data_IF_331019447288
#
_entry.id   IF_331019447288
#
_cell.length_a   1.000
_cell.length_b   1.000
_cell.length_c   1.000
_cell.angle_alpha   90.00
_cell.angle_beta   90.00
_cell.angle_gamma   90.00
#
_symmetry.space_group_name_H-M   'P 1'
#
loop_
_entity.id
_entity.type
_entity.pdbx_description
1 polymer ?
#
# COMPACT_ATOMS: atom_id res chain seq x y z
N UNK A 1 5.03 -22.16 -9.87
CA UNK A 1 4.86 -20.81 -9.23
C UNK A 1 5.13 -20.67 -7.88
N UNK A 2 5.75 -20.51 -7.10
CA UNK A 2 6.19 -20.08 -5.50
C UNK A 2 5.73 -19.23 -4.74
N UNK A 3 5.47 -19.39 -3.22
CA UNK A 3 4.98 -18.85 -2.89
C UNK A 3 5.90 -17.16 -3.07
N UNK A 4 7.26 -17.32 -3.04
CA UNK A 4 8.47 -15.88 -3.57
C UNK A 4 7.87 -15.54 -4.96
N UNK A 5 7.77 -16.65 -5.89
CA UNK A 5 7.45 -15.53 -7.44
C UNK A 5 5.99 -14.55 -7.00
N UNK A 6 5.32 -15.26 -6.75
CA UNK A 6 4.03 -14.36 -6.68
C UNK A 6 4.21 -13.47 -5.55
N UNK A 7 5.01 -13.57 -4.97
CA UNK A 7 5.37 -11.87 -4.03
C UNK A 7 6.14 -10.89 -4.53
N UNK A 8 7.01 -11.59 -5.46
CA UNK A 8 7.57 -10.69 -6.71
C UNK A 8 6.94 -9.68 -7.36
N UNK A 9 5.76 -10.79 -7.75
CA UNK A 9 4.81 -10.22 -8.78
C UNK A 9 4.28 -8.73 -8.19
N UNK A 10 3.87 -8.97 -6.99
CA UNK A 10 3.09 -8.07 -5.89
C UNK A 10 4.13 -7.21 -6.07
N UNK A 11 5.00 -6.98 -5.57
CA UNK A 11 5.97 -6.12 -5.29
C UNK A 11 6.40 -5.35 -6.69
N UNK A 12 6.68 -6.46 -7.96
CA UNK A 12 6.69 -5.14 -9.17
C UNK A 12 5.60 -4.55 -9.94
N UNK A 13 4.44 -4.92 -9.34
CA UNK A 13 3.05 -4.33 -9.63
C UNK A 13 3.02 -2.75 -8.41
N UNK A 14 3.26 -3.22 -7.60
CA UNK A 14 3.28 -1.94 -6.35
C UNK A 14 4.09 -0.66 -7.17
N UNK A 15 6.07 -1.26 -7.40
CA UNK A 15 6.64 -0.51 -8.04
C UNK A 15 5.77 0.54 -8.85
N UNK A 16 5.37 -0.28 -9.91
CA UNK A 16 4.75 0.39 -11.50
C UNK A 16 3.64 1.56 -10.79
N UNK A 17 2.84 1.24 -10.22
CA UNK A 17 1.89 2.03 -9.35
C UNK A 17 2.30 3.26 -8.85
N UNK A 18 4.17 3.31 -7.98
CA UNK A 18 4.42 4.44 -7.38
C UNK A 18 4.88 5.55 -8.31
N UNK A 19 4.98 4.77 -9.87
CA UNK A 19 5.20 6.22 -10.79
C UNK A 19 3.96 6.46 -11.21
N UNK A 20 2.74 5.85 -11.32
CA UNK A 20 1.35 6.91 -11.51
C UNK A 20 1.03 7.11 -10.46
N UNK A 21 1.26 7.24 -8.91
CA UNK A 21 1.25 8.09 -8.52
C UNK A 21 1.96 9.79 -8.39
N UNK A 22 2.80 9.62 -9.02
CA UNK A 22 3.44 10.84 -9.41
C UNK A 22 2.77 11.37 -10.24
N UNK A 23 2.35 11.43 -11.39
CA UNK A 23 1.80 11.07 -12.62
C UNK A 23 0.08 11.93 -12.22
N UNK A 24 -0.71 11.24 -11.37
CA UNK A 24 -1.78 11.54 -11.13
C UNK A 24 -2.03 13.06 -9.88
N UNK A 25 -0.97 13.20 -8.56
CA UNK A 25 -0.23 14.01 -8.56
C UNK A 25 -0.13 15.47 -9.18
N UNK A 26 0.26 15.01 -10.25
CA UNK A 26 0.82 16.34 -11.03
C UNK A 26 -0.50 16.77 -11.87
N UNK A 27 -1.27 15.59 -12.24
CA UNK A 27 -2.29 16.13 -12.66
C UNK A 27 -3.41 16.67 -11.80
N UNK A 28 -3.56 17.09 -10.83
CA UNK A 28 -4.74 17.01 -9.55
C UNK A 28 -5.03 16.24 -9.05
N UNK A 29 -5.55 15.07 -9.55
CA UNK A 29 -6.34 13.77 -9.42
C UNK A 29 -6.13 13.42 -7.54
N UNK A 30 -6.34 14.37 -7.02
CA UNK A 30 -5.86 13.77 -5.24
C UNK A 30 -6.88 12.64 -5.09
N UNK A 31 -8.37 12.27 -5.83
CA UNK A 31 -8.79 11.17 -4.88
C UNK A 31 -8.43 9.87 -5.53
N UNK A 32 -7.71 9.61 -6.77
CA UNK A 32 -7.19 8.92 -7.67
C UNK A 32 -5.68 8.83 -6.84
N UNK A 33 -5.22 9.47 -6.45
CA UNK A 33 -3.98 9.52 -5.74
C UNK A 33 -4.03 8.10 -4.57
N UNK A 34 -4.88 8.94 -3.38
CA UNK A 34 -5.64 7.81 -2.80
C UNK A 34 -6.02 6.23 -2.72
N UNK A 35 -6.72 6.35 -3.80
CA UNK A 35 -6.94 4.73 -4.12
C UNK A 35 -6.41 4.28 -4.96
N UNK A 36 -5.18 4.90 -5.60
CA UNK A 36 -4.29 4.26 -5.85
C UNK A 36 -3.04 3.48 -5.26
N UNK A 37 -2.53 4.52 -4.16
CA UNK A 37 -1.82 4.23 -3.48
C UNK A 37 -2.13 2.89 -2.23
N UNK A 38 -3.44 3.02 -1.82
CA UNK A 38 -3.87 1.87 -1.17
C UNK A 38 -3.76 0.55 -1.87
N UNK A 39 -3.94 0.24 -3.39
CA UNK A 39 -3.71 -0.79 -3.80
C UNK A 39 -2.22 -1.13 -3.77
N UNK A 40 -1.39 -0.17 -4.26
CA UNK A 40 0.26 -0.36 -4.04
C UNK A 40 0.40 -1.04 -2.94
N UNK A 41 0.25 -0.42 -1.58
CA UNK A 41 -0.09 -0.66 -0.29
C UNK A 41 -0.28 -2.59 0.20
N UNK A 42 -1.28 -2.22 -0.35
CA UNK A 42 -1.94 -3.99 -0.46
C UNK A 42 -1.49 -4.82 -0.61
N UNK A 43 -0.82 -4.72 -1.90
CA UNK A 43 -0.02 -5.14 -2.84
C UNK A 43 1.81 -5.67 -2.16
N UNK A 44 2.21 -4.29 -1.31
CA UNK A 44 3.46 -4.65 -0.78
C UNK A 44 3.15 -5.34 0.01
N UNK A 45 2.28 -4.78 1.14
CA UNK A 45 2.17 -6.00 2.26
C UNK A 45 1.79 -7.52 2.25
N UNK A 46 0.94 -7.75 1.00
CA UNK A 46 0.10 -9.21 0.89
C UNK A 46 1.29 -10.03 0.15
N UNK A 47 2.55 -9.03 -0.34
CA UNK A 47 3.60 -9.62 -1.20
C UNK A 47 4.95 -9.68 0.39
N UNK A 48 4.57 -9.02 0.93
CA UNK A 48 5.69 -8.93 2.47
C UNK A 48 5.19 -10.47 3.52
N UNK A 49 3.88 -10.70 3.56
CA UNK A 49 3.28 -11.73 4.29
C UNK A 49 3.73 -12.82 3.50
N UNK A 50 3.36 -13.16 1.80
CA UNK A 50 3.74 -14.11 1.52
C UNK A 50 5.45 -14.23 1.00
N UNK A 51 6.46 -13.48 0.86
CA UNK A 51 7.26 -14.06 1.19
C UNK A 51 7.95 -14.20 2.20
N UNK A 52 7.47 -13.79 3.77
CA UNK A 52 7.97 -14.56 5.16
C UNK A 52 7.42 -16.00 5.25
N UNK A 53 6.08 -16.66 4.60
CA UNK A 53 5.60 -17.37 4.39
C UNK A 53 4.28 -17.33 5.14
N UNK A 54 3.43 -16.25 5.33
CA UNK A 54 2.25 -16.14 5.72
C UNK A 54 1.06 -16.21 4.63
N UNK A 55 0.21 -16.84 4.08
CA UNK A 55 -0.89 -16.77 3.28
C UNK A 55 -1.78 -15.68 3.81
N UNK A 56 -1.80 -14.42 2.32
CA UNK A 56 -2.59 -13.55 3.10
C UNK A 56 -4.17 -13.70 3.13
N UNK A 57 -4.76 -12.83 3.45
CA UNK A 57 -6.26 -13.44 3.31
C UNK A 57 -7.21 -12.55 1.90
N UNK A 58 -8.14 -12.51 1.84
CA UNK A 58 -9.07 -12.09 0.62
C UNK A 58 -9.15 -10.54 0.67
N UNK A 59 -9.30 -10.37 2.27
CA UNK A 59 -9.83 -8.97 2.63
C UNK A 59 -8.54 -7.93 2.34
N UNK A 60 -8.57 -6.73 1.95
CA UNK A 60 -7.63 -5.34 1.79
C UNK A 60 -6.27 -5.47 2.84
N UNK A 61 -6.82 -4.74 4.07
CA UNK A 61 -6.36 -4.09 4.90
C UNK A 61 -5.89 -5.38 5.45
N UNK A 62 -4.40 -5.80 5.68
CA UNK A 62 -3.41 -7.07 6.20
C UNK A 62 -2.20 -6.27 7.53
N UNK A 63 -2.88 -4.81 7.69
CA UNK A 63 -1.84 -4.09 8.55
C UNK A 63 -1.75 -5.04 9.96
N UNK A 64 -2.23 -5.78 10.89
CA UNK A 64 -2.48 -6.28 11.91
C UNK A 64 -2.08 -7.62 11.85
N UNK A 65 -2.10 -8.08 10.06
CA UNK A 65 -1.69 -9.70 10.16
C UNK A 65 -0.29 -9.36 10.13
N UNK A 66 0.54 -8.58 9.50
CA UNK A 66 2.04 -7.83 9.69
C UNK A 66 2.74 -8.50 11.29
N UNK A 67 1.63 -7.52 12.26
CA UNK A 67 2.06 -7.41 13.89
C UNK A 67 1.78 -8.52 14.34
N UNK A 68 0.63 -9.87 13.87
CA UNK A 68 0.75 -10.95 14.61
C UNK A 68 1.90 -11.80 14.36
N UNK A 69 2.30 -11.31 12.80
CA UNK A 69 3.89 -12.51 12.66
C UNK A 69 5.04 -11.50 12.35
N UNK A 70 4.96 -10.72 13.59
CA UNK A 70 6.13 -9.75 13.63
C UNK A 70 7.40 -10.02 13.64
N UNK A 71 7.51 -11.44 14.02
CA UNK A 71 8.79 -12.37 14.34
C UNK A 71 9.42 -13.30 13.41
N UNK A 72 8.35 -12.77 11.98
CA UNK A 72 9.14 -13.70 10.71
C UNK A 72 9.86 -12.43 10.01
N UNK A 73 9.83 -11.41 10.42
CA UNK A 73 9.90 -10.19 9.83
C UNK A 73 11.92 -9.99 10.04
N UNK A 74 13.05 -10.14 9.35
CA UNK A 74 14.26 -9.16 9.84
C UNK A 74 14.04 -8.04 10.56
N UNK A 75 15.28 -7.64 11.24
CA UNK A 75 15.60 -6.61 11.84
C UNK A 75 15.77 -5.31 10.36
N UNK A 76 15.53 -3.95 10.71
CA UNK A 76 15.05 -3.32 9.68
C UNK A 76 14.03 -3.18 8.96
N UNK A 77 12.88 -4.06 8.86
CA UNK A 77 12.22 -4.23 8.07
C UNK A 77 10.67 -4.57 9.48
N UNK A 78 11.07 -4.99 10.62
CA UNK A 78 10.36 -5.13 11.89
C UNK A 78 9.74 -3.93 12.36
N UNK A 79 10.53 -2.60 12.42
CA UNK A 79 10.48 -1.65 13.27
C UNK A 79 9.98 -0.89 12.66
N UNK A 80 9.42 -0.91 11.46
CA UNK A 80 8.62 0.09 10.87
C UNK A 80 7.29 -0.75 10.51
N UNK A 81 6.75 -2.24 10.68
CA UNK A 81 5.36 -2.95 10.72
C UNK A 81 4.47 -2.10 11.45
N UNK A 82 4.32 -1.02 12.52
CA UNK A 82 3.38 -0.61 13.30
C UNK A 82 3.36 0.67 12.15
N UNK A 83 4.43 1.49 11.76
CA UNK A 83 4.08 2.43 10.62
C UNK A 83 3.04 2.36 9.64
N UNK A 84 3.69 1.24 8.82
CA UNK A 84 2.76 -0.02 7.44
C UNK A 84 1.61 -0.40 8.48
N UNK A 85 1.07 -0.66 9.32
CA UNK A 85 -0.31 -0.93 9.71
C UNK A 85 -1.30 0.42 9.61
N UNK A 86 -0.45 1.24 10.03
CA UNK A 86 -1.22 2.60 10.33
C UNK A 86 -1.48 2.81 9.30
N UNK A 87 -0.82 3.11 8.17
CA UNK A 87 -0.85 3.10 6.74
C UNK A 87 -1.60 2.57 6.04
N UNK A 88 -1.80 1.47 5.83
CA UNK A 88 -2.79 0.65 5.10
C UNK A 88 -4.04 0.58 5.91
N UNK A 89 -4.39 0.40 7.29
CA UNK A 89 -5.65 1.16 7.82
C UNK A 89 -6.05 2.45 7.62
N UNK A 90 -5.43 3.00 7.58
CA UNK A 90 -5.75 4.75 7.27
C UNK A 90 -6.51 4.92 5.77
N UNK A 91 -5.63 4.22 4.67
CA UNK A 91 -5.93 3.80 3.04
C UNK A 91 -6.86 3.50 2.78
N UNK A 92 -7.08 1.79 3.50
CA UNK A 92 -7.99 1.24 3.52
C UNK A 92 -9.87 2.05 4.05
N UNK A 93 -9.42 2.92 4.91
CA UNK A 93 -11.10 3.71 5.36
C UNK A 93 -11.26 4.75 3.89
N UNK A 94 -10.48 5.00 3.06
CA UNK A 94 -10.53 6.21 1.84
C UNK A 94 -10.45 5.35 0.86
N UNK A 95 -10.90 3.85 0.38
CA UNK A 95 -10.78 3.23 -0.17
C UNK A 95 -12.20 3.43 -1.31
N UNK A 96 -12.88 3.07 -0.72
CA UNK A 96 -14.61 3.22 -1.33
C UNK A 96 -15.03 4.81 -1.96
N UNK A 97 -14.53 5.68 -0.31
CA UNK A 97 -15.15 7.36 -0.46
C UNK A 97 -14.48 7.64 -1.50
N UNK A 98 -12.89 7.38 -2.00
CA UNK A 98 -12.16 8.33 -2.64
C UNK A 98 -12.42 7.50 -4.28
N UNK A 99 -13.24 6.67 -4.37
CA UNK A 99 -13.52 6.46 -5.78
C UNK A 99 -15.17 6.47 -6.38
N UNK A 100 -15.75 6.31 -5.47
CA UNK A 100 -17.10 6.45 -5.79
C UNK A 100 -17.80 8.04 -4.96
N UNK A 101 -17.20 8.25 -4.10
CA UNK A 101 -17.26 9.55 -3.22
C UNK A 101 -19.29 8.65 -2.41
N UNK A 102 -19.97 9.87 -1.89
CA UNK A 102 -21.10 9.77 -1.70
C UNK A 102 -22.17 10.93 -1.69
N UNK A 103 -23.07 10.81 -1.66
CA UNK A 103 -24.10 11.95 -2.03
C UNK A 103 -23.79 13.61 -1.58
N UNK A 104 -23.50 13.40 -0.51
CA UNK A 104 -22.55 14.73 0.04
C UNK A 104 -21.45 14.98 -0.05
N UNK A 105 -20.70 13.95 -1.02
CA UNK A 105 -19.18 14.48 -1.44
C UNK A 105 -18.78 13.64 -2.33
N UNK A 106 -18.00 14.46 -2.85
CA UNK A 106 -17.58 14.69 -4.44
C UNK A 106 -16.20 14.44 -4.20
N UNK A 107 -15.63 13.14 -4.80
CA UNK A 107 -14.16 12.75 -4.63
C UNK A 107 -13.20 14.11 -4.82
N UNK A 108 -13.52 14.72 -6.06
CA UNK A 108 -12.48 15.34 -6.91
C UNK A 108 -12.64 16.86 -6.64
N UNK A 109 -13.80 16.96 -5.70
CA UNK A 109 -13.77 18.23 -5.17
C UNK A 109 -13.04 18.56 -3.22
N UNK A 110 -13.16 16.73 -2.78
CA UNK A 110 -13.29 17.26 -1.39
C UNK A 110 -11.45 16.18 -1.22
N UNK A 111 -10.90 15.79 -1.75
CA UNK A 111 -9.42 15.61 -1.42
C UNK A 111 -8.92 16.27 -2.16
N UNK A 112 -7.91 16.98 -1.41
CA UNK A 112 -6.63 18.06 -1.65
C UNK A 112 -5.09 17.49 -1.81
N UNK A 113 -4.42 18.31 -2.25
CA UNK A 113 -2.73 17.98 -2.24
C UNK A 113 -2.21 17.37 -1.33
N UNK A 114 -2.81 17.99 -0.18
CA UNK A 114 -2.35 17.23 1.07
C UNK A 114 -2.68 16.03 0.99
N UNK A 115 -3.53 15.55 1.34
CA UNK A 115 -4.25 14.35 1.31
C UNK A 115 -3.74 13.13 0.05
N UNK A 116 -3.26 13.70 -0.93
CA UNK A 116 -2.94 13.14 -2.11
C UNK A 116 -1.32 12.49 -1.64
N UNK A 117 -0.46 13.87 -1.23
CA UNK A 117 1.01 14.12 -1.05
C UNK A 117 1.33 12.72 -0.21
N UNK A 118 0.08 12.66 1.41
CA UNK A 118 0.56 11.93 2.30
C UNK A 118 -0.26 10.52 2.09
N UNK A 119 -1.14 10.32 1.05
CA UNK A 119 -1.46 8.81 0.16
C UNK A 119 -0.09 8.29 -0.55
N UNK A 120 0.78 9.13 -1.10
CA UNK A 120 1.87 8.65 -2.23
C UNK A 120 3.43 8.54 -1.66
N UNK A 121 3.00 9.47 -0.63
CA UNK A 121 4.57 9.32 0.75
C UNK A 121 4.34 7.84 1.63
N UNK A 122 3.52 7.70 2.09
CA UNK A 122 2.95 6.34 2.72
C UNK A 122 2.99 5.37 1.93
N UNK A 123 2.72 5.17 0.23
CA UNK A 123 2.46 3.91 -0.40
C UNK A 123 4.49 3.82 -0.57
N UNK A 124 4.94 5.01 -0.86
CA UNK A 124 6.50 5.04 -1.15
C UNK A 124 6.90 3.98 -0.02
N UNK A 125 6.82 4.36 1.28
CA UNK A 125 7.45 4.28 2.55
C UNK A 125 7.32 2.69 2.77
N UNK A 126 5.83 2.17 2.35
CA UNK A 126 5.84 0.61 3.04
C UNK A 126 6.15 0.25 1.26
N UNK A 127 6.23 0.04 -0.30
CA UNK A 127 6.47 -0.15 -0.74
C UNK A 127 8.38 -0.36 -0.69
N UNK A 128 9.20 1.04 -0.57
CA UNK A 128 10.62 0.64 -0.34
C UNK A 128 10.94 -0.73 1.22
N UNK A 129 10.01 -0.25 1.94
CA UNK A 129 10.03 -1.34 3.08
C UNK A 129 10.31 -2.71 2.53
N UNK A 130 9.13 -2.70 1.47
CA UNK A 130 9.13 -4.53 0.90
C UNK A 130 10.31 -4.80 -0.28
N UNK A 131 10.86 -3.97 -0.90
CA UNK A 131 11.61 -4.08 -1.46
C UNK A 131 13.16 -4.04 -1.02
N UNK A 132 13.43 -3.64 0.38
CA UNK A 132 14.37 -3.94 1.04
C UNK A 132 14.53 -5.80 1.42
N UNK A 133 12.94 -6.10 1.80
CA UNK A 133 12.80 -7.40 1.84
C UNK A 133 12.84 -8.32 0.85
N UNK A 134 12.33 -8.27 -0.44
CA UNK A 134 11.96 -9.15 -1.36
C UNK A 134 12.75 -8.04 -2.77
N UNK A 135 14.64 -8.63 -3.02
CA UNK A 135 14.86 -8.14 -3.83
C UNK A 135 13.98 -8.92 -5.29
N UNK A 136 13.82 -7.70 -5.73
CA UNK A 136 13.14 -7.92 -7.64
C UNK A 136 14.55 -8.45 -8.44
N UNK A 137 14.67 -9.38 -9.23
CA UNK A 137 15.57 -9.83 -10.43
C UNK A 137 15.84 -8.64 -11.76
#
# INVERSE_FOLDING_TARGET
MTSVSLARSYIEKAVKRLKVLDLLLQEEAYSDVVREAQEAVELALKGMLRFVGVEPPKYHDVGDILLEHHDRFPPGVREHLERMASISKDLRKERELAFYGDIDFIPTEEYTAEHGEEARDGARFVVDAARRLIVLP
#
